data_IF_784118353483
#
_entry.id   IF_784118353483
#
_cell.length_a   1.000
_cell.length_b   1.000
_cell.length_c   1.000
_cell.angle_alpha   90.00
_cell.angle_beta   90.00
_cell.angle_gamma   90.00
#
_symmetry.space_group_name_H-M   'P 1'
#
loop_
_entity.id
_entity.type
_entity.pdbx_description
1 polymer ?
#
# COMPACT_ATOMS: atom_id res chain seq x y z
N UNK A 1 1.74 15.37 -8.78
CA UNK A 1 2.00 16.19 -9.60
C UNK A 1 1.37 17.23 -10.54
N UNK A 2 0.34 16.15 -11.76
CA UNK A 2 -0.44 16.40 -12.03
C UNK A 2 -1.34 17.20 -11.58
N UNK A 3 -2.42 16.63 -10.76
CA UNK A 3 -2.84 17.08 -9.71
C UNK A 3 -3.25 19.20 -9.63
N UNK A 4 -1.43 19.55 -9.60
CA UNK A 4 -1.00 20.59 -9.03
C UNK A 4 -0.51 21.38 -10.28
N UNK A 5 -0.45 20.81 -11.42
CA UNK A 5 0.02 21.48 -12.99
C UNK A 5 -1.28 21.88 -13.46
N UNK A 6 -2.45 20.68 -13.54
CA UNK A 6 -3.39 20.79 -13.85
C UNK A 6 -4.60 22.13 -13.53
N UNK A 7 -4.14 22.14 -11.70
CA UNK A 7 -4.81 23.37 -10.84
C UNK A 7 -4.60 24.45 -11.26
N UNK A 8 -3.54 24.62 -11.76
CA UNK A 8 -2.51 26.10 -12.14
C UNK A 8 -2.73 25.92 -13.42
N UNK A 9 -2.73 25.98 -14.37
CA UNK A 9 -3.31 25.76 -16.20
C UNK A 9 -1.89 25.78 -16.37
N UNK A 10 -1.02 24.89 -15.65
CA UNK A 10 0.39 24.86 -16.60
C UNK A 10 0.26 24.31 -18.02
N UNK A 11 0.69 25.17 -18.88
CA UNK A 11 0.77 24.53 -20.76
C UNK A 11 2.12 23.85 -20.47
N UNK A 12 2.16 23.05 -20.52
CA UNK A 12 3.77 21.99 -20.43
C UNK A 12 3.90 21.69 -22.02
N UNK A 13 3.25 22.34 -23.32
CA UNK A 13 3.94 22.53 -24.45
C UNK A 13 5.09 23.82 -24.36
N UNK A 14 4.74 24.54 -23.69
CA UNK A 14 5.62 25.73 -23.08
C UNK A 14 6.67 25.49 -22.53
N UNK A 15 7.88 26.09 -23.47
CA UNK A 15 9.47 25.78 -22.07
C UNK A 15 9.39 26.20 -20.94
N UNK A 16 8.55 27.41 -20.62
CA UNK A 16 8.24 27.84 -19.52
C UNK A 16 7.39 26.53 -18.58
N UNK A 17 6.38 26.22 -18.68
CA UNK A 17 5.73 25.45 -18.12
C UNK A 17 6.70 24.18 -17.87
N UNK A 18 7.25 24.05 -18.88
CA UNK A 18 8.59 22.35 -18.86
C UNK A 18 9.07 23.03 -17.18
N UNK A 19 10.12 24.11 -17.26
CA UNK A 19 11.03 24.11 -16.36
C UNK A 19 10.17 23.59 -14.96
N UNK A 20 8.83 24.84 -14.85
CA UNK A 20 8.21 24.85 -13.81
C UNK A 20 7.61 23.40 -13.13
N UNK A 21 7.36 22.29 -14.11
CA UNK A 21 6.95 20.59 -14.01
C UNK A 21 8.29 20.01 -13.55
N UNK A 22 9.25 20.59 -13.52
CA UNK A 22 10.30 19.73 -13.45
C UNK A 22 11.11 20.52 -12.14
N UNK A 23 10.82 21.39 -11.83
CA UNK A 23 11.23 22.03 -10.29
C UNK A 23 10.28 21.33 -9.92
N UNK A 24 8.98 21.37 -9.87
CA UNK A 24 7.80 20.61 -9.01
C UNK A 24 8.15 19.16 -8.86
N UNK A 25 8.79 18.29 -9.86
CA UNK A 25 9.20 17.60 -9.55
C UNK A 25 10.04 16.66 -8.31
N UNK A 26 11.19 17.56 -8.54
CA UNK A 26 12.12 17.50 -7.32
C UNK A 26 11.02 17.52 -5.78
N UNK A 27 10.33 18.62 -6.06
CA UNK A 27 9.56 19.09 -4.77
C UNK A 27 8.86 18.20 -4.15
N UNK A 28 7.99 17.31 -5.04
CA UNK A 28 6.52 16.94 -5.10
C UNK A 28 6.80 15.70 -3.40
N UNK A 29 8.03 15.10 -3.33
CA UNK A 29 7.71 14.33 -2.38
C UNK A 29 7.43 14.97 -1.37
N UNK A 30 8.83 15.77 -0.67
CA UNK A 30 8.30 16.38 0.40
C UNK A 30 6.50 17.22 0.29
N UNK A 31 6.17 17.86 -0.66
CA UNK A 31 4.97 18.22 -0.63
C UNK A 31 3.70 17.09 0.08
N UNK A 32 3.94 15.57 -0.31
CA UNK A 32 3.30 14.91 -0.18
C UNK A 32 3.23 14.64 1.00
N UNK A 33 4.60 14.51 1.94
CA UNK A 33 4.47 14.04 2.61
C UNK A 33 4.11 14.89 4.10
N UNK A 34 4.51 16.27 3.75
CA UNK A 34 3.75 17.11 4.29
C UNK A 34 1.98 17.21 4.19
N UNK A 35 1.38 17.38 2.97
CA UNK A 35 0.06 16.96 3.14
C UNK A 35 -0.35 16.07 3.62
N UNK A 36 -0.01 14.62 3.80
CA UNK A 36 -0.79 13.60 4.60
C UNK A 36 -0.21 13.84 6.12
N UNK A 37 1.10 14.51 6.46
CA UNK A 37 1.13 14.72 7.89
C UNK A 37 0.09 15.90 8.24
N UNK A 38 0.03 17.31 7.74
CA UNK A 38 -0.85 18.38 8.03
C UNK A 38 -2.25 18.58 7.33
N UNK A 39 -2.77 17.40 6.35
CA UNK A 39 -4.29 17.35 5.81
C UNK A 39 -4.29 18.87 4.94
N UNK A 40 -3.11 19.35 4.60
CA UNK A 40 -3.36 20.50 4.20
C UNK A 40 -1.96 20.75 3.76
N UNK A 41 -1.11 21.41 2.48
CA UNK A 41 0.27 21.91 1.99
C UNK A 41 -0.13 23.24 1.68
N UNK A 42 0.48 24.42 1.73
CA UNK A 42 0.84 25.45 1.02
C UNK A 42 2.01 25.26 -0.06
N UNK A 43 1.95 25.76 -1.30
CA UNK A 43 3.26 25.59 -2.33
C UNK A 43 3.55 27.02 -3.01
N UNK A 44 4.90 26.93 -3.47
CA UNK A 44 5.47 27.95 -4.39
C UNK A 44 5.65 27.60 -5.50
N UNK A 45 5.32 27.79 -6.98
CA UNK A 45 5.88 27.11 -8.08
C UNK A 45 7.12 28.40 -8.10
N UNK A 46 7.79 27.54 -9.34
CA UNK A 46 9.37 28.46 -9.91
C UNK A 46 8.93 29.43 -10.58
N UNK A 47 7.68 30.20 -10.12
CA UNK A 47 7.36 30.91 -11.34
C UNK A 47 6.29 32.13 -10.38
N UNK A 48 6.52 31.60 -9.01
CA UNK A 48 6.10 32.61 -7.98
C UNK A 48 4.11 32.34 -7.80
N UNK A 49 3.70 31.51 -8.61
CA UNK A 49 2.19 30.87 -8.03
C UNK A 49 2.23 30.85 -7.12
N UNK A 50 1.23 31.09 -6.08
CA UNK A 50 0.96 30.43 -4.76
C UNK A 50 -0.49 29.60 -4.66
N UNK A 51 0.04 28.25 -4.12
CA UNK A 51 -1.06 27.52 -3.94
C UNK A 51 -1.42 26.85 -2.50
N UNK A 52 -2.57 26.12 -3.03
CA UNK A 52 -2.81 25.41 -1.91
C UNK A 52 -3.12 24.29 -2.04
N UNK A 53 -3.24 23.19 -1.15
CA UNK A 53 -4.18 21.71 -0.95
C UNK A 53 -4.56 20.93 0.06
N UNK A 54 -5.89 20.72 -0.76
CA UNK A 54 -6.35 20.09 0.89
C UNK A 54 -5.67 18.46 0.27
N UNK A 55 -6.04 17.77 1.24
CA UNK A 55 -6.05 16.19 1.61
C UNK A 55 -7.31 15.72 0.92
N UNK A 56 -8.42 16.44 1.44
CA UNK A 56 -9.86 15.82 0.67
C UNK A 56 -9.70 16.19 -0.76
N UNK A 57 -8.99 17.17 -1.28
CA UNK A 57 -9.36 17.78 -2.86
C UNK A 57 -8.38 16.74 -3.49
N UNK A 58 -7.14 16.66 -3.10
CA UNK A 58 -6.09 15.43 -3.59
C UNK A 58 -6.63 13.90 -3.58
N UNK A 59 -7.50 13.26 -2.86
CA UNK A 59 -7.72 12.46 -2.41
C UNK A 59 -9.51 12.19 -3.38
N UNK A 60 -10.06 13.04 -3.62
CA UNK A 60 -11.27 13.11 -4.41
C UNK A 60 -10.68 13.29 -5.94
N UNK A 61 -9.56 13.65 -6.56
CA UNK A 61 -9.00 13.72 -7.47
C UNK A 61 -9.02 12.55 -8.22
N UNK A 62 -8.96 13.10 -9.73
CA UNK A 62 -9.07 12.02 -10.91
C UNK A 62 -7.76 10.98 -10.62
N UNK A 63 -6.75 11.33 -11.00
CA UNK A 63 -6.03 10.66 -10.76
C UNK A 63 -5.34 9.75 -9.70
N UNK A 64 -6.02 10.34 -8.60
CA UNK A 64 -6.21 9.20 -7.24
C UNK A 64 -7.09 8.26 -7.67
N UNK A 65 -8.22 8.76 -7.90
CA UNK A 65 -9.22 7.58 -8.10
C UNK A 65 -8.93 6.85 -9.39
N UNK A 66 -8.20 6.83 -10.37
CA UNK A 66 -7.34 6.07 -11.21
C UNK A 66 -6.72 5.27 -10.76
N UNK A 67 -5.88 5.63 -9.98
CA UNK A 67 -5.08 4.79 -8.99
C UNK A 67 -5.39 3.68 -8.39
N UNK A 68 -6.41 4.58 -7.25
CA UNK A 68 -7.47 3.30 -6.60
C UNK A 68 -8.04 2.25 -7.50
N UNK A 69 -8.70 2.52 -8.33
CA UNK A 69 -9.74 1.52 -9.73
C UNK A 69 -8.20 0.30 -10.06
N UNK A 70 -6.39 0.90 -10.27
CA UNK A 70 -5.54 0.12 -11.03
C UNK A 70 -5.54 -1.02 -10.01
N UNK A 71 -5.32 -0.33 -8.86
CA UNK A 71 -4.98 -1.18 -7.40
C UNK A 71 -6.06 -2.34 -6.87
N UNK A 72 -7.35 -2.01 -7.17
CA UNK A 72 -8.58 -2.57 -6.93
C UNK A 72 -8.38 -3.78 -8.06
N UNK A 73 -8.33 -3.30 -9.51
CA UNK A 73 -8.19 -4.53 -10.37
C UNK A 73 -7.19 -5.27 -10.52
N UNK A 74 -6.20 -4.79 -10.09
CA UNK A 74 -5.21 -5.66 -9.82
C UNK A 74 -4.72 -6.62 -8.50
N UNK A 75 -5.53 -6.36 -7.68
CA UNK A 75 -5.83 -7.21 -6.87
C UNK A 75 -7.12 -8.14 -7.08
N UNK A 76 -7.79 -7.80 -7.87
CA UNK A 76 -9.03 -9.23 -8.14
C UNK A 76 -8.21 -9.47 -9.13
N UNK A 77 -7.74 -9.48 -9.99
CA UNK A 77 -6.99 -10.22 -11.12
C UNK A 77 -6.05 -11.01 -10.38
N UNK A 78 -4.93 -10.65 -9.18
CA UNK A 78 -4.40 -11.96 -8.65
C UNK A 78 -5.76 -12.99 -8.14
N UNK A 79 -6.58 -12.42 -7.48
CA UNK A 79 -7.24 -13.50 -6.99
C UNK A 79 -8.15 -14.62 -8.04
N UNK A 80 -8.33 -13.88 -9.03
CA UNK A 80 -8.75 -14.43 -10.71
C UNK A 80 -7.66 -15.41 -11.03
N UNK A 81 -6.66 -15.41 -10.85
CA UNK A 81 -5.45 -16.26 -11.22
C UNK A 81 -5.67 -17.39 -10.42
N UNK A 82 -6.37 -17.35 -9.28
CA UNK A 82 -5.96 -18.77 -8.13
C UNK A 82 -6.68 -19.68 -8.82
N UNK A 83 -6.23 -20.78 -8.29
CA UNK A 83 -7.03 -22.13 -8.54
C UNK A 83 -8.13 -22.49 -7.96
N UNK A 84 -9.08 -22.91 -8.50
CA UNK A 84 -10.60 -23.31 -7.78
C UNK A 84 -10.23 -23.43 -6.21
N UNK A 85 -9.79 -24.59 -6.08
CA UNK A 85 -9.34 -24.87 -4.73
C UNK A 85 -8.86 -24.28 -3.48
N UNK A 86 -8.32 -23.32 -4.22
CA UNK A 86 -7.67 -21.81 -3.25
C UNK A 86 -8.83 -20.99 -3.10
N UNK A 87 -9.67 -20.93 -4.12
CA UNK A 87 -10.82 -19.89 -4.38
C UNK A 87 -12.05 -20.35 -3.30
N UNK A 88 -12.21 -21.90 -3.05
CA UNK A 88 -12.95 -22.77 -2.96
C UNK A 88 -12.74 -22.42 -1.20
N UNK A 89 -11.51 -22.57 -0.55
CA UNK A 89 -10.67 -22.80 0.42
C UNK A 89 -11.20 -21.20 0.98
N UNK A 90 -10.84 -20.19 0.48
CA UNK A 90 -11.01 -18.36 1.04
C UNK A 90 -12.50 -18.46 1.37
N UNK A 91 -13.49 -18.94 0.78
CA UNK A 91 -14.89 -18.88 1.02
C UNK A 91 -15.31 -19.39 2.35
N UNK A 92 -14.22 -20.12 3.18
CA UNK A 92 -14.85 -20.72 3.95
C UNK A 92 -13.74 -20.10 5.01
N UNK A 93 -12.67 -19.44 5.04
CA UNK A 93 -11.69 -18.97 6.19
C UNK A 93 -11.75 -17.58 5.23
N UNK A 94 -11.51 -16.08 6.35
CA UNK A 94 -10.96 -14.64 5.77
C UNK A 94 -9.44 -14.99 5.39
N UNK A 95 -9.46 -14.25 4.05
CA UNK A 95 -8.30 -13.94 3.70
C UNK A 95 -7.20 -12.80 4.78
N UNK A 96 -6.78 -12.80 5.48
CA UNK A 96 -5.84 -12.12 6.00
C UNK A 96 -5.29 -11.27 5.01
N UNK A 97 -5.14 -10.00 5.40
CA UNK A 97 -4.38 -9.32 4.14
C UNK A 97 -3.30 -7.58 5.48
N UNK A 98 -2.43 -8.44 5.13
CA UNK A 98 -1.38 -7.12 5.40
C UNK A 98 -0.75 -6.26 4.95
N UNK A 99 -0.90 -4.61 5.28
CA UNK A 99 -0.16 -3.75 4.66
C UNK A 99 0.76 -3.27 5.25
N UNK A 100 1.69 -3.44 4.19
CA UNK A 100 3.34 -3.13 4.00
C UNK A 100 3.99 -1.55 3.24
N UNK A 101 4.62 -1.35 4.03
CA UNK A 101 5.41 -0.41 2.59
C UNK A 101 4.61 1.20 2.82
N UNK A 102 4.92 2.29 2.08
CA UNK A 102 4.86 3.90 2.43
C UNK A 102 3.44 3.95 2.30
N UNK A 103 3.04 3.16 1.13
CA UNK A 103 1.15 2.69 0.68
C UNK A 103 0.79 2.89 1.60
N UNK A 104 1.11 1.70 2.98
CA UNK A 104 0.15 0.81 3.52
C UNK A 104 -1.15 1.87 4.37
N UNK A 105 -0.71 3.03 4.33
CA UNK A 105 -1.43 4.33 5.21
C UNK A 105 -2.74 4.79 4.62
N UNK A 106 -2.53 4.90 3.04
CA UNK A 106 -3.18 4.96 1.92
C UNK A 106 -4.82 4.90 2.36
N UNK A 107 -5.81 5.49 2.52
CA UNK A 107 -7.24 5.06 2.52
C UNK A 107 -7.83 4.23 1.39
N UNK A 108 -7.30 4.01 0.55
CA UNK A 108 -7.90 3.10 -0.38
C UNK A 108 -6.88 2.13 -0.32
N UNK A 109 -6.10 2.01 0.49
CA UNK A 109 -5.46 0.68 0.90
C UNK A 109 -6.09 -0.43 1.72
N UNK A 110 -6.59 0.84 2.39
CA UNK A 110 -6.77 0.00 4.19
C UNK A 110 -8.46 -0.49 3.54
N UNK A 111 -9.21 0.08 2.59
CA UNK A 111 -10.21 0.16 1.97
C UNK A 111 -10.11 -1.11 1.10
N UNK A 112 -9.28 -1.51 0.59
CA UNK A 112 -8.99 -2.88 -0.23
C UNK A 112 -8.88 -4.08 0.64
N UNK A 113 -7.82 -3.78 2.17
CA UNK A 113 -7.57 -4.91 3.13
C UNK A 113 -8.80 -5.24 3.55
N UNK A 114 -9.97 -4.88 3.60
CA UNK A 114 -11.31 -5.14 4.37
C UNK A 114 -12.27 -5.40 4.00
N UNK A 115 -13.44 -6.07 4.40
CA UNK A 115 -14.69 -6.29 3.70
C UNK A 115 -14.85 -7.34 3.13
N UNK A 116 -15.67 -7.32 1.58
CA UNK A 116 -15.79 -8.74 0.81
C UNK A 116 -15.24 -8.13 -0.56
N UNK A 117 -15.10 -9.28 -1.44
CA UNK A 117 -14.86 -9.49 -2.50
C UNK A 117 -15.20 -10.32 -3.22
N UNK A 118 -16.39 -10.24 -4.48
CA UNK A 118 -16.62 -11.57 -5.33
C UNK A 118 -15.67 -11.92 -6.29
N UNK A 119 -15.37 -12.87 -6.33
CA UNK A 119 -14.35 -13.79 -7.49
C UNK A 119 -14.68 -14.94 -8.08
N UNK A 120 -15.40 -14.81 -9.42
CA UNK A 120 -15.83 -15.55 -10.13
C UNK A 120 -16.95 -16.42 -9.58
N UNK A 121 -17.84 -15.66 -9.14
CA UNK A 121 -19.14 -15.69 -8.47
C UNK A 121 -19.09 -16.45 -6.74
N UNK A 122 -17.65 -16.56 -6.18
CA UNK A 122 -17.51 -17.14 -5.18
C UNK A 122 -16.88 -15.47 -4.14
N UNK A 123 -17.72 -15.33 -3.08
CA UNK A 123 -17.71 -14.12 -1.74
C UNK A 123 -16.50 -14.69 -0.99
N UNK A 124 -15.77 -13.73 -1.09
CA UNK A 124 -14.35 -13.68 0.03
C UNK A 124 -14.12 -12.87 0.97
N UNK A 125 -14.47 -13.29 2.12
CA UNK A 125 -13.81 -12.14 3.37
C UNK A 125 -12.64 -11.92 3.54
N UNK A 126 -12.46 -10.37 3.59
CA UNK A 126 -10.91 -9.88 3.98
C UNK A 126 -11.04 -9.43 5.37
N UNK A 127 -10.21 -9.64 5.73
CA UNK A 127 -9.76 -8.92 7.01
C UNK A 127 -8.27 -8.58 7.38
N UNK A 128 -7.91 -7.16 7.16
CA UNK A 128 -6.96 -6.46 7.64
C UNK A 128 -6.62 -6.81 8.86
N UNK A 129 -5.22 -7.43 9.21
CA UNK A 129 -4.97 -7.53 10.59
C UNK A 129 -3.37 -6.68 10.50
N UNK A 130 -2.92 -6.08 11.39
CA UNK A 130 -2.23 -5.17 12.10
C UNK A 130 -1.03 -6.30 11.97
N UNK A 131 0.30 -6.54 11.27
CA UNK A 131 1.43 -6.95 11.83
C UNK A 131 2.39 -6.62 13.03
N UNK A 132 2.03 -5.74 13.51
CA UNK A 132 3.22 -4.83 14.12
C UNK A 132 3.29 -5.81 15.62
N UNK A 133 4.85 -6.43 15.82
CA UNK A 133 5.08 -7.52 16.96
C UNK A 133 4.85 -6.59 18.29
N UNK A 134 4.66 -7.79 18.94
CA UNK A 134 4.30 -6.89 20.38
C UNK A 134 5.33 -6.10 21.12
N UNK A 135 6.67 -6.89 21.09
CA UNK A 135 7.75 -6.07 21.46
C UNK A 135 7.77 -4.31 21.15
N UNK A 136 7.56 -4.08 19.78
CA UNK A 136 7.38 -2.52 19.52
C UNK A 136 6.64 -1.84 20.41
N UNK A 137 5.32 -2.50 20.86
CA UNK A 137 4.36 -1.76 21.72
C UNK A 137 4.96 -1.69 22.91
N UNK A 138 5.37 -2.42 23.68
CA UNK A 138 6.79 -2.83 24.52
C UNK A 138 7.78 -1.65 25.01
N UNK A 139 8.65 -1.73 23.86
CA UNK A 139 9.79 -1.34 24.06
C UNK A 139 10.14 -0.04 23.41
N UNK A 140 9.56 -0.20 22.15
CA UNK A 140 10.06 0.82 21.01
C UNK A 140 8.49 1.42 20.48
N UNK A 141 7.67 2.01 20.97
CA UNK A 141 6.14 2.23 20.57
C UNK A 141 6.14 3.37 19.70
N UNK A 142 7.48 3.97 19.36
CA UNK A 142 8.09 5.25 18.61
C UNK A 142 8.06 4.94 17.18
N UNK A 143 8.30 3.37 16.75
CA UNK A 143 8.34 2.66 15.79
C UNK A 143 6.93 2.39 15.02
N UNK A 144 5.55 2.45 15.95
CA UNK A 144 4.67 1.68 15.68
C UNK A 144 3.91 2.13 14.06
N UNK A 145 4.21 3.87 14.30
CA UNK A 145 3.35 4.83 12.98
C UNK A 145 4.21 4.24 11.63
N UNK A 146 5.42 4.17 12.24
CA UNK A 146 6.30 3.78 10.56
C UNK A 146 6.93 2.31 10.48
N UNK A 147 6.44 1.34 11.36
CA UNK A 147 6.27 -0.13 10.97
C UNK A 147 6.37 -0.39 9.79
N UNK A 148 5.05 -0.39 9.17
CA UNK A 148 4.37 -0.87 7.82
C UNK A 148 5.93 -0.59 6.90
N UNK A 149 6.30 0.51 6.67
CA UNK A 149 7.63 0.97 6.05
C UNK A 149 8.87 0.15 6.42
N UNK A 150 9.02 -0.09 7.48
CA UNK A 150 9.96 -0.52 8.41
C UNK A 150 9.83 -2.30 8.39
N UNK A 151 9.25 -2.94 7.94
CA UNK A 151 8.77 -4.43 8.01
C UNK A 151 9.25 -5.28 7.24
N UNK A 152 9.72 -4.76 6.26
CA UNK A 152 10.47 -5.72 5.15
C UNK A 152 11.94 -5.35 5.49
N UNK A 153 12.93 -4.51 6.60
CA UNK A 153 13.78 -4.59 6.78
C UNK A 153 14.01 -5.32 8.17
N UNK A 154 13.18 -5.15 9.18
CA UNK A 154 13.36 -5.78 10.22
C UNK A 154 13.04 -7.30 10.11
N UNK A 155 12.44 -7.84 9.31
CA UNK A 155 12.59 -8.86 9.07
C UNK A 155 13.69 -9.61 8.27
N UNK A 156 14.28 -8.57 7.42
CA UNK A 156 15.04 -8.66 6.94
C UNK A 156 16.77 -8.73 7.67
N UNK A 157 16.52 -8.71 9.03
CA UNK A 157 17.65 -8.16 9.73
C UNK A 157 17.71 -8.86 11.00
N UNK A 158 16.27 -10.11 10.79
CA UNK A 158 15.76 -11.28 11.85
C UNK A 158 17.36 -11.73 11.41
N UNK A 159 18.42 -12.74 12.70
CA UNK A 159 18.59 -13.26 13.04
C UNK A 159 18.43 -15.29 12.53
N UNK A 160 16.66 -15.19 12.60
CA UNK A 160 16.23 -16.61 12.30
C UNK A 160 15.30 -16.16 11.46
N UNK A 161 15.49 -16.92 10.38
CA UNK A 161 14.54 -17.14 8.90
C UNK A 161 13.39 -18.01 9.77
N UNK A 162 12.03 -17.60 9.55
CA UNK A 162 11.10 -18.42 9.39
C UNK A 162 11.64 -19.95 8.53
N UNK A 163 11.56 -20.58 9.15
CA UNK A 163 11.55 -22.37 8.25
C UNK A 163 10.25 -22.42 7.23
N UNK A 164 10.69 -22.76 6.14
CA UNK A 164 10.04 -23.21 5.01
C UNK A 164 9.04 -24.09 5.26
N UNK A 165 7.65 -23.77 5.99
CA UNK A 165 6.74 -24.94 6.04
C UNK A 165 6.27 -25.51 4.85
N UNK A 166 6.30 -26.48 4.55
CA UNK A 166 5.92 -27.21 3.67
C UNK A 166 4.50 -27.15 3.31
N UNK A 167 3.94 -26.28 1.95
CA UNK A 167 2.48 -26.57 1.89
C UNK A 167 1.97 -27.65 2.22
N UNK A 168 0.84 -27.75 2.38
CA UNK A 168 -0.07 -28.94 2.93
C UNK A 168 0.17 -29.93 1.21
N UNK A 169 0.01 -31.20 1.02
CA UNK A 169 0.48 -32.12 0.35
C UNK A 169 -0.40 -31.98 -1.24
N UNK A 170 -1.54 -31.62 -0.61
CA UNK A 170 -2.26 -30.72 -1.92
C UNK A 170 -1.97 -30.04 -2.64
N UNK A 171 -0.60 -29.51 -2.84
CA UNK A 171 -0.29 -28.08 -3.59
C UNK A 171 1.04 -29.14 -4.79
N UNK A 172 1.16 -29.96 -4.43
CA UNK A 172 2.29 -30.81 -4.78
C UNK A 172 1.96 -31.09 -6.29
N UNK A 173 0.89 -30.99 -6.90
CA UNK A 173 0.62 -30.95 -8.39
C UNK A 173 0.49 -29.86 -9.36
N UNK A 174 1.56 -28.45 -9.16
CA UNK A 174 1.58 -27.78 -10.14
C UNK A 174 2.59 -26.70 -9.87
N UNK A 175 3.94 -27.45 -10.44
CA UNK A 175 5.14 -26.41 -10.81
C UNK A 175 5.40 -25.12 -10.10
N UNK A 176 6.70 -25.57 -8.86
CA UNK A 176 7.35 -25.09 -8.39
C UNK A 176 7.42 -23.44 -7.77
N UNK A 177 6.43 -23.25 -7.29
CA UNK A 177 6.48 -21.87 -6.44
C UNK A 177 5.91 -22.03 -4.90
N UNK A 178 7.30 -22.02 -4.43
CA UNK A 178 7.36 -21.80 -2.73
C UNK A 178 6.18 -21.13 -2.35
N UNK A 179 5.00 -21.23 -1.67
CA UNK A 179 4.16 -20.80 -0.71
C UNK A 179 5.17 -20.54 0.77
N UNK A 180 5.16 -19.24 0.83
CA UNK A 180 5.63 -18.54 2.24
C UNK A 180 4.20 -18.67 3.08
N UNK A 181 3.86 -19.35 4.01
CA UNK A 181 3.33 -19.22 5.38
C UNK A 181 4.36 -17.76 6.54
N UNK A 182 3.07 -17.33 6.84
CA UNK A 182 3.58 -16.08 7.71
C UNK A 182 3.42 -17.20 9.23
N UNK A 183 4.23 -17.88 9.41
CA UNK A 183 3.88 -18.73 10.91
C UNK A 183 3.95 -17.32 11.68
N UNK A 184 3.63 -17.64 12.93
CA UNK A 184 3.38 -16.65 14.12
C UNK A 184 4.92 -16.55 14.36
N UNK A 185 5.47 -15.04 14.32
CA UNK A 185 7.03 -14.92 14.95
C UNK A 185 6.44 -14.69 16.65
N UNK A 186 6.72 -15.82 17.11
CA UNK A 186 6.91 -15.90 18.90
C UNK A 186 8.66 -15.54 18.91
N UNK A 187 8.62 -13.99 18.84
CA UNK A 187 9.68 -13.51 19.20
C UNK A 187 9.66 -14.14 21.09
N UNK A 188 10.72 -15.03 21.30
CA UNK A 188 11.24 -15.48 22.78
C UNK A 188 11.96 -14.54 23.20
N UNK A 189 12.23 -13.44 23.80
CA UNK A 189 13.44 -13.17 24.33
C UNK A 189 14.29 -13.58 25.38
N UNK A 190 15.38 -13.42 25.44
CA UNK A 190 16.57 -13.90 25.80
C UNK A 190 16.65 -12.69 26.84
#
# INVERSE_FOLDING_TARGET
KKFILDAQGVDLTEPHGRLVAADLSRRIRGLKERLFADTSVQYVLSDGTLGKIELSDFMASRPVREFSERVEQGFRDVLEGLHDTWLSYLTKTDLTVILTGGGASLPMMRALAEGWVEVRGKRIARQLVNPLPSWILGESPELEPVYPQLAVAIGGAAHELPETVDGPEAFAGGGGRTAYAVGNLQVSGA
#
